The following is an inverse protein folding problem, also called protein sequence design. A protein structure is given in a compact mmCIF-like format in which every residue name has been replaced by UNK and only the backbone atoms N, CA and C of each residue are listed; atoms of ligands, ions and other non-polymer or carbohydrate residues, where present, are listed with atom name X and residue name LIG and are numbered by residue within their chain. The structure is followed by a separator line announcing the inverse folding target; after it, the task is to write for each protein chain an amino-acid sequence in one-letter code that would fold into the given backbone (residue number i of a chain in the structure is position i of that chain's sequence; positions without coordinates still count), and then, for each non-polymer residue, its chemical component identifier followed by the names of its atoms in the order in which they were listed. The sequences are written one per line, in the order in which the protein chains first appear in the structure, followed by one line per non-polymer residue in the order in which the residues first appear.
data_IF_497883796667
#
_entry.id   IF_497883796667
#
_cell.length_a   1.000
_cell.length_b   1.000
_cell.length_c   1.000
_cell.angle_alpha   90.00
_cell.angle_beta   90.00
_cell.angle_gamma   90.00
#
_symmetry.space_group_name_H-M   'P 1'
#
loop_
_entity.id
_entity.type
_entity.pdbx_description
1 polymer ?
#
# COMPACT_ATOMS: atom_id res chain seq x y z
N UNK A 1 20.01 -15.74 24.76
CA UNK A 1 18.63 -15.66 23.83
C UNK A 1 17.73 -15.34 24.01
N UNK A 2 16.90 -14.44 24.10
CA UNK A 2 15.82 -14.24 24.97
C UNK A 2 14.53 -14.84 24.21
N UNK A 3 13.57 -15.74 24.91
CA UNK A 3 12.11 -16.02 24.68
C UNK A 3 11.46 -15.25 24.63
N UNK A 4 10.80 -14.68 23.06
CA UNK A 4 9.48 -13.96 23.22
C UNK A 4 8.43 -14.75 23.08
N UNK A 5 7.77 -14.68 24.80
CA UNK A 5 6.31 -14.66 24.60
C UNK A 5 5.33 -13.69 24.96
N UNK A 6 3.98 -13.89 24.71
CA UNK A 6 2.62 -13.33 25.64
C UNK A 6 2.87 -12.97 26.63
N UNK A 7 1.98 -12.01 27.18
CA UNK A 7 2.05 -12.46 28.75
C UNK A 7 1.03 -12.97 29.21
N UNK A 8 1.36 -14.11 30.51
CA UNK A 8 0.32 -15.10 30.91
C UNK A 8 0.04 -16.39 30.42
N UNK A 9 0.42 -16.72 29.71
CA UNK A 9 1.19 -17.90 29.00
C UNK A 9 2.03 -18.91 29.93
N UNK A 10 2.19 -18.83 30.97
CA UNK A 10 3.34 -19.66 31.77
C UNK A 10 2.83 -19.67 33.23
N UNK A 11 1.76 -18.95 33.70
CA UNK A 11 0.71 -18.94 34.82
C UNK A 11 0.14 -17.56 35.07
N UNK A 12 -1.01 -17.64 35.94
CA UNK A 12 -1.90 -16.33 35.87
C UNK A 12 -2.29 -16.99 37.49
N UNK A 13 -2.56 -16.21 38.88
CA UNK A 13 -3.15 -17.05 39.82
C UNK A 13 -4.62 -17.99 39.94
N UNK A 14 -5.54 -16.91 38.80
CA UNK A 14 -6.55 -17.68 38.62
C UNK A 14 -6.71 -18.60 37.15
N UNK A 15 -5.88 -18.49 36.13
CA UNK A 15 -5.96 -19.50 35.00
C UNK A 15 -5.64 -20.72 35.13
N UNK A 16 -5.70 -21.54 33.77
CA UNK A 16 -5.13 -22.82 33.96
C UNK A 16 -3.26 -22.15 33.39
N UNK A 17 -2.67 -23.40 33.61
CA UNK A 17 -1.40 -23.05 33.34
C UNK A 17 -1.18 -24.23 32.00
N UNK A 18 -0.97 -23.49 30.60
CA UNK A 18 -1.14 -23.80 29.13
C UNK A 18 0.07 -23.26 29.10
N UNK A 19 1.17 -24.37 28.58
CA UNK A 19 2.67 -24.09 27.74
C UNK A 19 2.18 -24.22 26.54
N UNK A 20 1.88 -22.97 25.91
CA UNK A 20 1.89 -22.88 24.39
C UNK A 20 3.23 -22.48 23.84
N UNK A 21 3.83 -22.98 23.28
CA UNK A 21 5.05 -22.55 21.71
C UNK A 21 4.81 -23.39 20.59
N UNK A 22 5.13 -22.03 19.79
CA UNK A 22 4.86 -21.85 18.72
C UNK A 22 4.60 -20.93 18.09
N UNK A 23 4.67 -20.45 16.75
CA UNK A 23 3.93 -19.52 15.85
C UNK A 23 2.44 -19.63 16.14
N UNK A 24 2.03 -18.53 16.62
CA UNK A 24 0.16 -18.41 16.62
C UNK A 24 -0.13 -17.64 15.28
N UNK A 25 0.34 -17.57 14.73
CA UNK A 25 0.07 -17.13 13.48
C UNK A 25 0.37 -17.94 12.00
N UNK A 26 -0.40 -17.93 10.84
CA UNK A 26 0.51 -18.79 9.80
C UNK A 26 1.25 -18.69 9.29
N UNK A 27 2.21 -19.49 9.30
CA UNK A 27 3.72 -19.11 8.64
C UNK A 27 3.90 -19.29 6.54
N UNK A 28 3.59 -17.99 6.05
CA UNK A 28 4.15 -18.36 4.67
C UNK A 28 5.44 -17.96 4.31
N UNK A 29 5.57 -18.90 3.21
CA UNK A 29 6.68 -18.83 2.02
C UNK A 29 6.47 -17.86 0.91
N UNK A 30 7.02 -17.00 1.16
CA UNK A 30 6.55 -16.15 -0.42
C UNK A 30 7.84 -16.21 -1.30
N UNK A 31 8.42 -16.83 -2.57
CA UNK A 31 9.32 -16.45 -3.32
C UNK A 31 8.82 -15.51 -4.44
N UNK A 32 9.77 -14.59 -5.22
CA UNK A 32 9.48 -13.43 -5.79
C UNK A 32 11.04 -13.15 -6.68
N UNK A 33 10.91 -13.07 -8.12
CA UNK A 33 12.25 -12.20 -8.65
C UNK A 33 12.27 -10.74 -8.62
N UNK A 34 10.68 -10.37 -8.49
CA UNK A 34 10.47 -8.86 -8.37
C UNK A 34 9.57 -8.44 -7.61
N UNK A 35 9.24 -8.12 -6.56
CA UNK A 35 7.46 -6.97 -6.23
C UNK A 35 7.58 -5.96 -5.87
N UNK A 36 6.58 -5.70 -5.59
CA UNK A 36 6.26 -4.15 -4.96
C UNK A 36 6.62 -4.17 -3.63
N UNK A 37 7.72 -3.46 -2.96
CA UNK A 37 8.06 -3.06 -1.64
C UNK A 37 6.76 -1.92 -1.22
N UNK A 38 7.11 -1.07 -0.78
CA UNK A 38 6.22 -0.08 -0.18
C UNK A 38 5.54 0.85 -1.01
N UNK A 39 4.35 1.26 -0.71
CA UNK A 39 4.04 2.45 -1.42
C UNK A 39 3.28 3.60 -0.80
N UNK A 40 4.11 4.43 -1.02
CA UNK A 40 3.95 5.97 -0.17
C UNK A 40 2.98 6.88 -1.18
N UNK A 41 1.83 7.49 -0.41
CA UNK A 41 0.79 8.13 -1.07
C UNK A 41 1.12 9.75 -0.30
N UNK A 42 1.09 10.35 -0.91
CA UNK A 42 1.09 12.22 -0.34
C UNK A 42 -0.30 12.97 -1.07
N UNK A 43 -1.14 13.34 -0.33
CA UNK A 43 -2.21 13.91 -0.99
C UNK A 43 -1.38 15.59 -0.32
N UNK A 44 -1.45 16.62 -1.62
CA UNK A 44 -1.70 17.92 -0.36
C UNK A 44 -2.67 18.90 -1.21
N UNK A 45 -3.28 19.73 -0.83
CA UNK A 45 -4.21 20.64 -1.16
C UNK A 45 -3.51 22.13 -0.66
N UNK A 46 -3.48 23.08 -1.58
CA UNK A 46 -2.97 24.39 -1.01
C UNK A 46 -3.29 25.32 -1.06
N UNK A 47 -3.40 26.47 -0.20
CA UNK A 47 -4.14 27.51 0.01
C UNK A 47 -5.19 28.01 -1.09
N UNK A 48 -4.70 27.97 -2.31
CA UNK A 48 -5.80 28.11 -3.44
C UNK A 48 -6.26 26.90 -4.17
N UNK A 49 -6.92 25.97 -2.88
CA UNK A 49 -7.15 24.62 -3.25
C UNK A 49 -7.14 23.90 -4.37
N UNK A 50 -5.55 24.17 -5.31
CA UNK A 50 -4.96 23.28 -6.11
C UNK A 50 -4.80 22.04 -5.15
N UNK A 51 -5.15 20.70 -5.89
CA UNK A 51 -4.68 19.71 -5.30
C UNK A 51 -3.72 18.85 -5.99
N UNK A 52 -2.58 18.40 -4.99
CA UNK A 52 -1.61 17.61 -5.74
C UNK A 52 -1.44 16.21 -5.04
N UNK A 53 -1.27 14.59 -6.13
CA UNK A 53 -1.09 13.81 -5.84
C UNK A 53 0.49 12.77 -6.11
N UNK A 54 1.24 12.69 -4.96
CA UNK A 54 2.82 12.38 -5.25
C UNK A 54 2.67 10.90 -4.76
N UNK A 55 3.07 9.64 -5.79
CA UNK A 55 2.94 8.17 -5.59
C UNK A 55 4.49 7.93 -5.40
N UNK A 56 5.41 7.24 -4.41
CA UNK A 56 6.26 6.82 -4.65
C UNK A 56 6.32 5.31 -4.45
N UNK A 57 7.15 4.59 -5.49
CA UNK A 57 6.91 3.13 -5.57
C UNK A 57 8.44 2.47 -5.46
N UNK A 58 8.51 1.51 -3.95
CA UNK A 58 9.35 1.21 -3.70
C UNK A 58 9.36 -0.73 -4.55
N UNK A 59 10.70 -0.72 -5.56
CA UNK A 59 10.52 -2.23 -6.15
C UNK A 59 11.61 -2.95 -5.44
N UNK A 60 11.25 -4.13 -4.74
CA UNK A 60 12.62 -5.24 -4.43
C UNK A 60 12.49 -6.47 -4.87
N UNK A 61 13.61 -6.94 -5.70
CA UNK A 61 14.45 -8.12 -6.08
C UNK A 61 15.54 -7.78 -6.46
N UNK A 62 16.40 -8.76 -7.39
CA UNK A 62 17.70 -8.95 -7.88
C UNK A 62 17.23 -8.83 -9.67
N UNK A 63 17.58 -7.48 -10.08
CA UNK A 63 16.57 -6.80 -11.68
C UNK A 63 16.43 -5.64 -11.79
N UNK A 64 15.99 -5.21 -10.32
CA UNK A 64 15.43 -3.81 -10.07
C UNK A 64 15.81 -2.40 -11.18
N UNK A 65 16.48 -2.50 -11.79
CA UNK A 65 17.13 -2.10 -12.82
C UNK A 65 15.77 -1.89 -14.05
N UNK A 66 15.27 -0.59 -14.38
CA UNK A 66 13.83 -0.90 -15.14
C UNK A 66 13.00 -1.60 -15.05
N UNK A 67 12.44 -2.01 -13.86
CA UNK A 67 11.09 -2.08 -13.60
C UNK A 67 9.98 -1.00 -13.86
N UNK A 68 9.17 -1.44 -14.66
CA UNK A 68 7.59 -0.48 -15.13
C UNK A 68 6.47 -0.86 -14.45
N UNK A 69 5.94 0.02 -13.93
CA UNK A 69 4.61 0.12 -12.75
C UNK A 69 3.77 0.75 -13.41
N UNK A 70 2.73 0.59 -12.94
CA UNK A 70 1.36 1.46 -13.91
C UNK A 70 0.83 1.79 -12.57
N UNK A 71 0.72 3.53 -12.19
CA UNK A 71 -0.54 3.79 -10.92
C UNK A 71 -1.23 4.56 -11.98
N UNK A 72 -2.67 3.81 -10.64
CA UNK A 72 -3.84 4.13 -11.18
C UNK A 72 -5.05 5.12 -10.28
N UNK A 73 -5.58 6.23 -10.37
CA UNK A 73 -5.99 6.86 -9.41
C UNK A 73 -7.68 6.64 -10.09
N UNK A 74 -8.22 5.88 -8.78
CA UNK A 74 -9.58 5.40 -9.29
C UNK A 74 -10.65 6.74 -8.28
N UNK A 75 -11.91 6.86 -8.38
CA UNK A 75 -12.85 7.67 -7.92
C UNK A 75 -13.76 6.45 -6.68
N UNK A 76 -14.76 7.20 -6.00
CA UNK A 76 -15.44 6.01 -5.07
C UNK A 76 -16.56 5.17 -5.88
N UNK A 77 -16.44 5.28 -7.66
CA UNK A 77 -17.18 4.47 -8.52
C UNK A 77 -16.45 3.91 -8.97
N UNK A 78 -15.26 3.38 -8.95
CA UNK A 78 -14.13 2.66 -9.40
C UNK A 78 -13.70 3.64 -10.66
N UNK A 79 -14.25 4.47 -11.33
CA UNK A 79 -13.86 5.18 -12.51
C UNK A 79 -12.60 5.67 -12.17
N UNK A 80 -12.02 5.43 -13.49
CA UNK A 80 -10.59 5.92 -13.65
C UNK A 80 -10.67 7.30 -14.15
N UNK A 81 -9.78 8.02 -13.16
CA UNK A 81 -9.24 9.64 -13.03
C UNK A 81 -8.04 9.52 -13.62
N UNK A 82 -7.08 8.82 -13.18
CA UNK A 82 -6.17 9.10 -14.13
C UNK A 82 -4.55 8.00 -13.88
N UNK A 83 -4.39 7.52 -14.92
CA UNK A 83 -3.62 6.76 -15.21
C UNK A 83 -1.96 6.95 -15.68
N UNK A 84 -0.89 6.36 -15.27
CA UNK A 84 0.36 6.52 -15.98
C UNK A 84 1.23 5.13 -15.51
N UNK A 85 2.22 4.93 -16.58
CA UNK A 85 3.12 3.85 -16.16
C UNK A 85 4.27 4.66 -16.50
N UNK A 86 5.24 3.93 -15.63
CA UNK A 86 6.37 4.84 -14.88
C UNK A 86 7.68 3.78 -14.85
N UNK A 87 8.64 4.46 -14.07
CA UNK A 87 10.06 3.51 -13.73
C UNK A 87 10.30 4.44 -12.34
N UNK A 88 9.55 5.74 -12.25
CA UNK A 88 10.00 6.95 -10.53
C UNK A 88 8.47 6.90 -10.43
N UNK A 89 8.93 8.01 -9.69
CA UNK A 89 7.68 8.34 -8.77
C UNK A 89 6.37 9.33 -9.63
N UNK A 90 5.50 9.50 -9.13
CA UNK A 90 4.10 10.02 -10.02
C UNK A 90 4.02 10.72 -9.45
N UNK A 91 4.22 12.40 -9.89
CA UNK A 91 3.42 13.33 -9.52
C UNK A 91 2.39 14.08 -10.02
N UNK A 92 1.13 14.18 -9.79
CA UNK A 92 -0.05 14.77 -10.36
C UNK A 92 -0.63 15.97 -9.63
N UNK A 93 -0.82 16.83 -11.06
CA UNK A 93 -1.57 17.87 -10.44
C UNK A 93 -3.10 17.45 -11.06
N UNK A 94 -3.92 17.84 -10.09
CA UNK A 94 -5.50 17.47 -9.87
C UNK A 94 -6.18 18.32 -10.16
N UNK A 95 -6.98 18.71 -10.99
CA UNK A 95 -8.57 19.47 -11.15
C UNK A 95 -9.54 19.25 -10.37
N UNK A 96 -10.62 19.63 -11.14
CA UNK A 96 -11.89 19.63 -10.76
C UNK A 96 -12.47 18.04 -10.80
N UNK A 97 -12.04 17.08 -11.38
CA UNK A 97 -12.30 15.72 -11.20
C UNK A 97 -12.07 15.04 -10.06
N UNK A 98 -11.56 15.78 -8.84
CA UNK A 98 -11.36 15.07 -7.66
C UNK A 98 -11.70 16.25 -6.55
N UNK A 99 -12.57 15.82 -6.13
CA UNK A 99 -13.03 16.67 -4.85
C UNK A 99 -12.73 16.39 -3.73
N UNK A 100 -12.75 17.39 -3.01
CA UNK A 100 -12.02 17.60 -1.76
C UNK A 100 -13.22 16.59 -1.04
N UNK A 101 -12.13 16.14 0.42
CA UNK A 101 -12.87 15.21 1.65
C UNK A 101 -13.37 16.32 2.76
N UNK A 102 -14.37 16.87 3.10
CA UNK A 102 -14.52 17.22 4.35
C UNK A 102 -14.71 16.55 5.56
N UNK A 103 -14.67 17.17 6.57
CA UNK A 103 -15.13 16.30 7.82
C UNK A 103 -17.07 16.12 7.47
N UNK A 104 -17.32 15.39 8.89
CA UNK A 104 -19.08 15.38 8.98
C UNK A 104 -19.49 16.66 9.18
N UNK A 105 -20.64 16.99 8.28
CA UNK A 105 -21.24 18.47 8.50
C UNK A 105 -21.13 19.18 7.52
N UNK A 106 -19.78 19.15 7.23
CA UNK A 106 -19.19 20.09 6.47
C UNK A 106 -18.85 20.05 4.83
N UNK A 107 -19.41 18.75 4.05
CA UNK A 107 -19.14 18.00 3.04
C UNK A 107 -19.39 17.05 3.06
N UNK A 108 -19.01 16.58 1.86
CA UNK A 108 -18.73 15.25 1.55
C UNK A 108 -17.43 14.43 1.74
N UNK A 109 -17.50 13.18 2.07
CA UNK A 109 -16.54 12.36 2.61
C UNK A 109 -15.75 11.71 1.43
N UNK A 110 -15.70 11.95 0.20
CA UNK A 110 -15.61 11.17 -0.53
C UNK A 110 -13.70 10.68 -0.78
N UNK A 111 -13.42 8.94 -0.83
CA UNK A 111 -12.72 8.62 -0.95
C UNK A 111 -11.93 8.25 -2.54
N UNK A 112 -10.41 8.10 -2.48
CA UNK A 112 -10.01 7.39 -3.90
C UNK A 112 -8.93 6.40 -3.18
N UNK A 113 -9.10 5.64 -4.63
CA UNK A 113 -8.12 4.12 -4.54
C UNK A 113 -6.83 4.69 -5.16
N UNK A 114 -5.74 4.63 -5.41
CA UNK A 114 -4.45 4.27 -5.26
C UNK A 114 -3.91 2.96 -6.29
N UNK A 115 -4.55 2.18 -7.29
CA UNK A 115 -3.67 0.89 -7.31
C UNK A 115 -2.15 1.59 -7.71
N UNK A 116 -1.53 0.43 -7.60
CA UNK A 116 -0.12 -0.21 -8.27
C UNK A 116 0.20 -1.39 -9.01
N UNK A 117 0.33 -1.20 -10.05
CA UNK A 117 0.68 -2.90 -10.82
C UNK A 117 1.44 -2.63 -11.22
N UNK A 118 2.79 -3.78 -10.87
CA UNK A 118 4.18 -3.76 -11.49
C UNK A 118 4.25 -4.66 -13.09
N UNK A 119 4.76 -4.08 -13.58
CA UNK A 119 4.56 -4.38 -15.20
C UNK A 119 5.89 -5.57 -15.55
N UNK A 120 5.72 -6.38 -15.27
CA UNK A 120 6.76 -7.63 -15.48
C UNK A 120 7.10 -7.79 -17.12
N UNK A 121 7.96 -7.70 -17.88
CA UNK A 121 8.71 -8.57 -18.91
C UNK A 121 8.01 -10.27 -18.46
N UNK A 122 6.31 -10.52 -19.19
CA UNK A 122 5.83 -11.85 -19.15
C UNK A 122 7.36 -12.41 -20.76
N UNK A 123 8.06 -12.76 -20.00
CA UNK A 123 9.16 -13.76 -20.81
C UNK A 123 8.69 -15.27 -20.85
N UNK A 124 7.71 -15.56 -21.29
CA UNK A 124 7.40 -17.05 -21.12
C UNK A 124 8.69 -18.09 -20.58
N UNK A 125 8.25 -18.88 -19.65
CA UNK A 125 9.18 -19.88 -19.48
C UNK A 125 8.41 -21.13 -20.38
N UNK A 126 8.95 -20.89 -21.53
CA UNK A 126 8.80 -22.07 -22.38
C UNK A 126 9.81 -23.66 -21.63
#
# INVERSE_FOLDING_TARGET
MGIRKSQYHFRWDWGPELMCMGPDRPIHLRMWKERLGEVRTAARVDEGLRRSLRVDVDVEGAGTVGGKWRVVLKGGDEQVIRQEETSGPVEWELGEEVWLWWPVGHGAQLRYTVTVELLGDVSMLS
#
